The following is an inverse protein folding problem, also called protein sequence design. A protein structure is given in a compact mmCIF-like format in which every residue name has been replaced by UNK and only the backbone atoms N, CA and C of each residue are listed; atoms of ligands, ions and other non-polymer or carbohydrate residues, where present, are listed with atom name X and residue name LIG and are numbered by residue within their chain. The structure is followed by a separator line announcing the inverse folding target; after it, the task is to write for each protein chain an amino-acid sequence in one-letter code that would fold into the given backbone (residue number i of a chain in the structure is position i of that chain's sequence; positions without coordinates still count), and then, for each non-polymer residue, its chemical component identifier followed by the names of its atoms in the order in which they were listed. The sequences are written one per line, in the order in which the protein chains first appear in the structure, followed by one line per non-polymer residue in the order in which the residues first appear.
data_IF_736521571416
#
_entry.id   IF_736521571416
#
_cell.length_a   1.000
_cell.length_b   1.000
_cell.length_c   1.000
_cell.angle_alpha   90.00
_cell.angle_beta   90.00
_cell.angle_gamma   90.00
#
_symmetry.space_group_name_H-M   'P 1'
#
loop_
_entity.id
_entity.type
_entity.pdbx_description
1 polymer ?
#
# COMPACT_ATOMS: atom_id res chain seq x y z
N UNK A 1 -1.31 -12.12 -26.99
CA UNK A 1 -2.43 -11.41 -26.86
C UNK A 1 -2.64 -10.95 -25.32
N UNK A 2 -2.60 -9.77 -24.55
CA UNK A 2 -3.33 -9.67 -23.47
C UNK A 2 -4.63 -10.25 -22.93
N UNK A 3 -4.74 -10.61 -21.89
CA UNK A 3 -6.13 -10.89 -21.35
C UNK A 3 -7.57 -9.93 -21.72
N UNK A 4 -6.89 -9.21 -21.22
CA UNK A 4 -7.90 -7.70 -21.53
C UNK A 4 -8.02 -7.58 -23.20
N UNK A 5 -7.25 -7.93 -24.25
CA UNK A 5 -7.49 -7.92 -26.03
C UNK A 5 -8.05 -9.03 -26.04
N UNK A 6 -8.15 -10.26 -25.21
CA UNK A 6 -8.68 -11.41 -25.81
C UNK A 6 -10.53 -11.27 -25.27
N UNK A 7 -10.45 -10.72 -23.65
CA UNK A 7 -12.15 -10.50 -23.86
C UNK A 7 -12.45 -9.12 -24.30
N UNK A 8 -11.82 -7.92 -25.28
CA UNK A 8 -12.30 -7.05 -26.24
C UNK A 8 -12.74 -8.00 -27.53
N UNK A 9 -11.91 -8.89 -27.73
CA UNK A 9 -12.17 -10.10 -28.97
C UNK A 9 -13.75 -10.68 -28.82
N UNK A 10 -13.70 -11.46 -28.00
CA UNK A 10 -14.44 -12.14 -27.17
C UNK A 10 -16.11 -11.10 -27.38
N UNK A 11 -15.57 -9.49 -26.30
CA UNK A 11 -16.56 -8.74 -26.77
C UNK A 11 -17.36 -8.49 -28.39
N UNK A 12 -16.28 -7.83 -29.29
CA UNK A 12 -16.46 -7.80 -30.57
C UNK A 12 -17.87 -8.75 -31.24
N UNK A 13 -17.44 -10.19 -30.88
CA UNK A 13 -17.95 -10.98 -31.71
C UNK A 13 -19.14 -11.17 -31.18
N UNK A 14 -19.00 -11.44 -29.76
CA UNK A 14 -20.29 -11.36 -29.27
C UNK A 14 -21.45 -10.12 -29.43
N UNK A 15 -21.28 -8.76 -29.91
CA UNK A 15 -21.66 -8.04 -30.24
C UNK A 15 -22.26 -7.44 -31.87
N UNK A 16 -21.53 -8.28 -32.78
CA UNK A 16 -22.45 -9.12 -34.40
C UNK A 16 -23.15 -9.79 -33.88
N UNK A 17 -23.05 -11.28 -32.47
CA UNK A 17 -24.28 -11.94 -32.78
C UNK A 17 -24.76 -11.81 -31.33
N UNK A 18 -25.71 -10.71 -31.29
CA UNK A 18 -25.71 -10.89 -29.21
C UNK A 18 -26.43 -12.04 -29.03
N UNK A 19 -27.60 -13.11 -29.77
CA UNK A 19 -28.41 -13.79 -29.17
C UNK A 19 -27.35 -15.05 -28.86
N UNK A 20 -26.19 -14.96 -29.85
CA UNK A 20 -25.49 -16.20 -29.90
C UNK A 20 -25.19 -16.81 -28.07
N UNK A 21 -25.47 -18.07 -27.62
CA UNK A 21 -25.26 -18.27 -26.52
C UNK A 21 -23.94 -18.93 -26.02
N UNK A 22 -23.39 -19.09 -27.45
CA UNK A 22 -21.87 -19.24 -27.46
C UNK A 22 -20.97 -18.48 -27.35
N UNK A 23 -21.11 -17.27 -28.05
CA UNK A 23 -20.27 -16.15 -28.24
C UNK A 23 -20.41 -15.54 -26.80
N UNK A 24 -21.37 -15.43 -25.94
CA UNK A 24 -21.86 -15.12 -25.06
C UNK A 24 -20.94 -15.77 -24.06
N UNK A 25 -21.08 -16.85 -23.84
CA UNK A 25 -20.23 -18.13 -22.67
C UNK A 25 -18.81 -17.73 -23.42
N UNK A 26 -18.38 -17.61 -24.42
CA UNK A 26 -16.88 -16.71 -24.49
C UNK A 26 -16.18 -15.83 -23.86
N UNK A 27 -17.17 -14.50 -24.30
CA UNK A 27 -16.95 -13.13 -23.24
C UNK A 27 -16.85 -13.77 -21.29
N UNK A 28 -18.03 -14.67 -21.29
CA UNK A 28 -17.65 -14.54 -19.69
C UNK A 28 -16.96 -15.44 -18.93
N UNK A 29 -16.01 -16.27 -20.55
CA UNK A 29 -14.78 -17.28 -20.01
C UNK A 29 -13.81 -16.40 -20.01
N UNK A 30 -13.74 -15.51 -20.84
CA UNK A 30 -12.86 -14.06 -20.70
C UNK A 30 -12.86 -13.35 -20.00
N UNK A 31 -13.51 -12.91 -19.57
CA UNK A 31 -13.66 -11.80 -18.36
C UNK A 31 -13.21 -12.70 -16.94
N UNK A 32 -13.50 -13.88 -16.79
CA UNK A 32 -13.39 -15.36 -15.48
C UNK A 32 -11.58 -15.09 -15.84
N UNK A 33 -10.70 -15.22 -16.76
CA UNK A 33 -9.47 -15.12 -17.36
C UNK A 33 -9.09 -13.43 -16.61
N UNK A 34 -9.62 -12.73 -17.06
CA UNK A 34 -8.89 -11.57 -16.59
C UNK A 34 -9.45 -11.69 -15.32
N UNK A 35 -10.05 -11.90 -14.29
CA UNK A 35 -10.08 -12.10 -12.76
C UNK A 35 -8.89 -12.85 -12.68
N UNK A 36 -8.99 -13.72 -12.63
CA UNK A 36 -7.92 -14.81 -12.30
C UNK A 36 -6.40 -14.38 -12.55
N UNK A 37 -6.38 -13.30 -13.98
CA UNK A 37 -5.04 -12.49 -14.11
C UNK A 37 -4.74 -11.62 -13.18
N UNK A 38 -5.69 -11.04 -12.49
CA UNK A 38 -5.00 -9.57 -11.86
C UNK A 38 -5.19 -10.52 -9.86
N UNK A 39 -6.07 -11.50 -9.97
CA UNK A 39 -5.76 -11.85 -8.66
C UNK A 39 -4.33 -12.75 -8.37
N UNK A 40 -3.98 -13.03 -9.80
CA UNK A 40 -2.83 -13.82 -9.44
C UNK A 40 -1.55 -12.76 -9.71
N UNK A 41 -1.26 -11.52 -10.39
CA UNK A 41 -0.82 -10.45 -10.44
C UNK A 41 -0.47 -9.98 -8.55
N UNK A 42 -2.06 -9.67 -8.33
CA UNK A 42 -1.77 -9.03 -6.99
C UNK A 42 -1.32 -10.26 -5.78
N UNK A 43 -1.60 -11.14 -5.76
CA UNK A 43 -1.10 -12.33 -5.04
C UNK A 43 0.69 -12.59 -5.12
N UNK A 44 1.29 -12.46 -6.47
CA UNK A 44 2.75 -11.70 -6.50
C UNK A 44 3.31 -10.69 -5.88
N UNK A 45 2.72 -9.63 -5.89
CA UNK A 45 2.61 -8.15 -5.04
C UNK A 45 3.00 -8.51 -3.55
N UNK A 46 1.87 -8.59 -3.11
CA UNK A 46 1.36 -9.59 -1.78
C UNK A 46 3.33 -10.58 -1.29
N UNK A 47 3.49 -11.38 -2.09
CA UNK A 47 4.46 -12.16 -1.70
C UNK A 47 5.81 -11.46 -1.87
N UNK A 48 5.72 -10.92 -3.06
CA UNK A 48 7.15 -9.87 -2.83
C UNK A 48 7.02 -8.96 -1.51
N UNK A 49 6.14 -8.54 -1.16
CA UNK A 49 6.07 -7.97 0.17
C UNK A 49 6.45 -8.33 0.88
N UNK A 50 6.12 -9.67 1.43
CA UNK A 50 5.99 -10.63 2.30
C UNK A 50 7.61 -10.70 2.78
N UNK A 51 8.27 -11.11 1.21
CA UNK A 51 9.77 -11.68 1.12
C UNK A 51 10.81 -10.53 1.56
N UNK A 52 10.13 -9.35 1.27
CA UNK A 52 11.03 -8.27 1.01
C UNK A 52 11.01 -7.91 2.66
N UNK A 53 9.47 -8.18 3.85
CA UNK A 53 10.10 -8.00 5.11
C UNK A 53 10.90 -9.08 5.46
N UNK A 54 10.69 -10.19 5.39
CA UNK A 54 11.70 -10.92 5.65
C UNK A 54 13.31 -10.86 5.81
N UNK A 55 13.52 -10.01 4.34
CA UNK A 55 14.96 -10.09 4.50
C UNK A 55 15.30 -8.81 4.64
N UNK A 56 14.17 -7.94 5.40
CA UNK A 56 14.16 -6.45 6.21
C UNK A 56 14.62 -7.08 7.52
N UNK A 57 13.93 -7.58 8.28
CA UNK A 57 14.25 -8.18 9.63
C UNK A 57 15.75 -8.80 9.47
N UNK A 58 16.69 -9.90 8.49
CA UNK A 58 17.11 -10.20 8.53
C UNK A 58 18.49 -9.22 8.34
N UNK A 59 18.42 -8.31 7.69
CA UNK A 59 19.09 -7.07 7.76
C UNK A 59 19.52 -6.36 8.73
N UNK A 60 18.43 -5.76 9.57
CA UNK A 60 18.10 -5.42 11.15
C UNK A 60 19.23 -6.34 11.99
N UNK A 61 18.99 -7.79 11.79
CA UNK A 61 19.47 -8.74 12.80
C UNK A 61 21.00 -8.50 12.48
N UNK A 62 21.35 -8.43 11.10
CA UNK A 62 22.79 -8.17 11.41
C UNK A 62 23.79 -6.83 11.53
N UNK A 63 22.86 -5.78 11.29
CA UNK A 63 22.74 -4.31 12.02
C UNK A 63 23.53 -4.36 13.24
N UNK A 64 22.45 -5.14 14.09
CA UNK A 64 22.46 -5.21 15.44
C UNK A 64 23.35 -6.44 15.62
N UNK A 65 23.90 -7.66 15.05
CA UNK A 65 25.25 -7.92 15.66
C UNK A 65 26.12 -6.97 15.23
N UNK A 66 26.60 -6.17 13.90
CA UNK A 66 27.81 -5.62 13.86
C UNK A 66 27.79 -4.40 15.06
N UNK A 67 26.39 -4.13 15.07
CA UNK A 67 26.79 -2.58 16.33
C UNK A 67 27.40 -3.59 17.66
N UNK A 68 26.67 -4.67 18.01
CA UNK A 68 27.48 -5.18 19.56
C UNK A 68 28.66 -5.92 19.28
N UNK A 69 29.47 -6.25 17.82
CA UNK A 69 30.78 -6.21 17.66
C UNK A 69 31.44 -5.05 18.26
N UNK A 70 30.82 -3.94 17.02
CA UNK A 70 31.70 -2.35 17.19
C UNK A 70 31.37 -2.18 19.55
N UNK A 71 30.83 -2.11 19.73
CA UNK A 71 30.78 -1.82 20.88
C UNK A 71 31.82 -2.93 22.05
N UNK A 72 31.69 -3.68 21.56
CA UNK A 72 32.68 -5.53 22.07
C UNK A 72 34.20 -4.91 22.30
N UNK A 73 34.94 -4.09 20.76
CA UNK A 73 35.46 -3.74 20.77
C UNK A 73 36.00 -2.65 21.45
N UNK A 74 34.98 -1.37 21.19
CA UNK A 74 35.11 -0.29 22.07
C UNK A 74 35.81 -0.57 23.24
N UNK A 75 34.80 -1.50 24.02
CA UNK A 75 34.97 -1.97 25.59
C UNK A 75 36.66 -2.80 25.83
N UNK A 76 37.11 -3.32 24.66
CA UNK A 76 38.29 -3.88 24.71
C UNK A 76 39.18 -2.63 24.32
N UNK A 77 39.33 -1.68 23.53
CA UNK A 77 40.07 -0.94 23.61
C UNK A 77 40.09 -0.10 24.65
N UNK A 78 39.41 0.34 25.58
CA UNK A 78 39.58 1.13 26.96
C UNK A 78 40.30 0.13 27.49
N UNK A 79 40.37 -1.22 27.78
CA UNK A 79 41.27 -2.14 28.92
C UNK A 79 42.24 -1.91 28.45
N UNK A 80 42.67 -2.18 26.74
CA UNK A 80 44.02 -2.45 26.16
C UNK A 80 44.72 -1.21 26.63
N UNK A 81 44.01 -0.08 26.55
CA UNK A 81 44.73 1.21 26.76
C UNK A 81 45.26 1.78 27.80
N UNK A 82 44.21 0.75 29.35
CA UNK A 82 45.17 0.61 30.40
C UNK A 82 46.14 -0.09 30.71
N UNK A 83 46.50 -1.06 30.03
CA UNK A 83 47.18 -1.78 30.56
C UNK A 83 48.71 -1.50 29.36
N UNK A 84 48.61 -0.43 28.13
CA UNK A 84 49.57 -0.05 27.80
C UNK A 84 50.21 -1.23 26.66
N UNK A 85 49.44 -1.66 25.77
CA UNK A 85 49.66 -3.51 24.97
C UNK A 85 49.39 -2.68 23.29
N UNK A 86 50.54 -1.40 23.19
CA UNK A 86 50.23 -1.14 21.40
C UNK A 86 49.83 -2.44 20.69
N UNK A 87 50.45 -3.34 20.22
CA UNK A 87 49.75 -4.34 19.54
C UNK A 87 48.60 -4.47 19.82
N UNK A 88 48.32 -5.08 20.52
CA UNK A 88 46.70 -5.22 20.82
C UNK A 88 45.82 -4.56 20.77
N UNK A 89 46.08 -2.88 20.98
CA UNK A 89 45.70 -1.73 20.60
C UNK A 89 45.43 -1.53 18.94
N UNK A 90 46.05 -1.83 18.37
CA UNK A 90 46.14 -2.07 16.61
C UNK A 90 45.63 -2.84 16.22
N UNK A 91 45.75 -4.44 16.21
CA UNK A 91 44.70 -5.32 15.99
C UNK A 91 43.23 -4.87 16.45
N UNK A 92 42.99 -4.23 17.39
CA UNK A 92 41.30 -3.71 18.12
C UNK A 92 40.93 -2.55 17.14
N UNK A 93 41.93 -1.65 16.61
CA UNK A 93 41.68 -0.63 15.65
C UNK A 93 40.98 -0.99 14.06
N UNK A 94 42.07 -2.23 13.57
CA UNK A 94 41.42 -2.83 12.52
C UNK A 94 40.13 -3.68 12.29
N UNK A 95 39.91 -4.51 13.51
CA UNK A 95 38.81 -5.08 13.87
C UNK A 95 37.21 -4.20 13.54
N UNK A 96 37.92 -2.93 14.36
CA UNK A 96 36.65 -2.07 14.61
C UNK A 96 36.58 -1.25 12.68
N UNK A 97 37.22 -1.17 12.49
CA UNK A 97 37.21 -0.84 11.30
C UNK A 97 36.95 -1.04 10.20
N UNK A 98 37.15 -2.69 10.37
CA UNK A 98 36.47 -4.25 9.32
C UNK A 98 34.71 -4.00 9.63
N UNK A 99 34.34 -4.11 10.91
CA UNK A 99 32.98 -4.10 11.43
C UNK A 99 32.30 -2.88 11.15
N UNK A 100 32.68 -1.42 10.96
CA UNK A 100 32.29 -0.16 10.73
C UNK A 100 31.85 -0.56 9.12
N UNK A 101 33.07 -1.32 8.25
CA UNK A 101 33.02 -1.25 6.71
C UNK A 101 31.53 -1.91 6.39
N UNK A 102 31.90 -3.31 7.29
CA UNK A 102 30.42 -4.11 6.76
C UNK A 102 29.07 -3.18 7.38
N UNK A 103 29.12 -2.31 8.48
CA UNK A 103 28.41 -1.62 8.93
C UNK A 103 27.51 -1.49 7.91
N UNK A 104 28.59 -0.30 7.16
CA UNK A 104 28.34 0.72 5.96
C UNK A 104 27.67 -0.03 4.79
N UNK A 105 27.94 -1.29 4.41
CA UNK A 105 27.09 -1.89 3.44
C UNK A 105 25.56 -2.22 3.61
N UNK A 106 25.37 -2.15 5.02
CA UNK A 106 24.02 -2.23 5.96
C UNK A 106 23.15 -1.22 5.82
N UNK A 107 23.74 -0.07 6.53
CA UNK A 107 23.26 1.07 6.98
C UNK A 107 23.67 2.40 6.96
N UNK A 108 23.15 3.04 6.36
CA UNK A 108 24.09 4.59 6.79
C UNK A 108 24.36 5.48 7.87
N UNK A 109 25.38 5.37 8.80
CA UNK A 109 25.55 5.58 9.96
C UNK A 109 26.93 6.90 9.78
N UNK A 110 26.74 7.68 10.71
CA UNK A 110 27.67 8.68 11.56
C UNK A 110 28.49 8.04 12.32
N UNK A 111 29.57 8.71 12.82
CA UNK A 111 30.39 8.19 14.10
C UNK A 111 31.16 9.32 14.71
N UNK A 112 31.32 9.16 15.95
CA UNK A 112 31.67 10.70 17.11
C UNK A 112 32.54 9.92 18.15
N UNK A 113 33.67 9.98 18.21
CA UNK A 113 34.85 9.62 18.91
C UNK A 113 34.17 10.46 19.95
N UNK A 114 34.59 9.64 21.19
CA UNK A 114 34.19 9.77 22.43
C UNK A 114 35.66 9.29 23.52
N UNK A 115 35.86 10.22 24.46
CA UNK A 115 37.17 10.18 24.91
C UNK A 115 38.00 9.01 25.24
N UNK A 116 38.97 9.32 24.88
CA UNK A 116 39.79 7.69 24.11
C UNK A 116 39.79 7.42 22.68
N UNK A 117 39.85 6.43 22.73
CA UNK A 117 39.79 5.58 21.02
C UNK A 117 38.20 5.28 21.18
N UNK A 118 37.43 5.37 22.00
CA UNK A 118 35.94 4.74 21.62
C UNK A 118 35.34 5.51 21.14
N UNK A 119 34.09 5.11 20.08
CA UNK A 119 33.59 5.83 19.12
C UNK A 119 31.75 5.25 19.54
N UNK A 120 31.39 6.53 18.96
CA UNK A 120 29.85 6.39 19.21
C UNK A 120 29.26 6.02 17.67
N UNK A 121 28.31 5.12 17.38
CA UNK A 121 27.50 5.36 16.22
C UNK A 121 26.27 5.82 16.29
N UNK A 122 25.85 6.69 15.16
CA UNK A 122 24.43 6.89 14.87
C UNK A 122 23.39 6.83 13.41
N UNK A 123 22.52 6.52 13.70
CA UNK A 123 21.70 6.20 12.26
C UNK A 123 20.50 6.73 12.01
N UNK A 124 20.00 7.23 11.01
CA UNK A 124 18.36 7.55 10.70
C UNK A 124 18.30 8.81 11.40
N UNK A 125 19.44 9.64 11.35
CA UNK A 125 19.38 11.56 11.08
C UNK A 125 19.65 11.30 12.84
N UNK A 126 20.44 10.92 13.12
CA UNK A 126 21.01 10.69 14.83
C UNK A 126 20.62 10.14 16.07
N UNK A 127 20.21 9.04 15.77
CA UNK A 127 19.90 8.42 16.55
C UNK A 127 20.83 7.13 17.16
N UNK A 128 21.04 6.62 17.98
CA UNK A 128 22.62 6.39 18.98
C UNK A 128 22.06 4.40 18.89
N UNK A 129 22.95 3.90 17.97
CA UNK A 129 23.11 2.66 17.29
C UNK A 129 24.08 2.16 18.62
N UNK A 130 25.08 2.45 18.83
CA UNK A 130 26.49 2.35 19.69
C UNK A 130 26.78 3.86 20.25
N UNK A 131 27.07 3.26 21.79
CA UNK A 131 27.35 4.26 22.22
C UNK A 131 28.59 3.58 23.69
N UNK A 132 29.68 3.65 23.29
CA UNK A 132 31.03 3.18 23.98
C UNK A 132 30.52 1.70 23.66
N UNK A 133 30.87 1.37 25.04
CA UNK A 133 30.59 -0.32 25.44
C UNK A 133 29.01 -0.65 25.15
N UNK A 134 28.42 0.18 24.99
CA UNK A 134 26.63 -0.50 24.78
C UNK A 134 25.81 0.43 23.44
N UNK A 135 24.88 -0.94 23.46
CA UNK A 135 24.16 -0.59 22.00
C UNK A 135 22.94 -0.66 22.31
N UNK A 136 22.22 -0.30 21.02
CA UNK A 136 20.68 0.05 20.89
C UNK A 136 19.85 -0.67 20.15
N UNK A 137 18.96 -1.00 20.39
CA UNK A 137 18.41 -2.52 19.09
C UNK A 137 17.47 -1.51 17.81
N UNK A 138 18.04 -1.76 16.90
CA UNK A 138 17.45 -1.50 15.92
C UNK A 138 16.21 -2.21 15.45
N UNK A 139 14.89 -2.27 15.19
CA UNK A 139 13.69 -3.01 14.91
C UNK A 139 13.31 -2.50 14.35
N UNK A 140 12.46 -3.65 13.45
CA UNK A 140 11.39 -3.69 12.26
C UNK A 140 10.00 -3.68 12.71
N UNK A 141 9.01 -2.83 12.57
CA UNK A 141 7.44 -2.98 13.25
C UNK A 141 6.89 -3.55 11.69
N UNK A 142 6.84 -4.42 11.66
CA UNK A 142 5.80 -5.04 10.95
C UNK A 142 4.44 -4.98 11.13
N UNK A 143 3.09 -4.13 10.30
CA UNK A 143 1.81 -4.25 10.76
C UNK A 143 1.72 -5.76 10.16
N UNK A 144 0.45 -6.68 10.28
CA UNK A 144 -0.14 -7.41 9.41
C UNK A 144 -1.00 -7.16 8.96
N UNK A 145 -1.63 -5.36 9.05
CA UNK A 145 -2.60 -5.10 8.42
C UNK A 145 -2.30 -4.71 7.02
N UNK A 146 -0.67 -3.73 7.16
CA UNK A 146 -0.73 -3.72 5.52
C UNK A 146 0.99 -4.11 5.64
N UNK A 147 0.93 -5.42 4.39
CA UNK A 147 1.73 -5.83 4.28
C UNK A 147 3.24 -4.93 3.45
N UNK A 148 2.52 -4.34 2.97
CA UNK A 148 3.89 -3.05 2.27
C UNK A 148 4.49 -1.93 2.85
N UNK A 149 3.48 -1.68 4.82
CA UNK A 149 4.05 -0.57 4.78
C UNK A 149 4.81 -1.51 6.38
N UNK A 150 6.59 -0.89 6.10
CA UNK A 150 7.45 -1.44 7.09
C UNK A 150 7.85 -0.28 7.88
N UNK A 151 7.55 -0.46 9.28
CA UNK A 151 8.74 0.97 9.80
C UNK A 151 9.99 0.53 10.32
N UNK A 152 10.95 1.10 10.42
CA UNK A 152 11.69 0.92 11.47
C UNK A 152 12.74 1.92 12.34
N UNK A 153 12.79 1.31 13.42
CA UNK A 153 12.50 2.25 14.86
C UNK A 153 14.17 2.35 15.32
N UNK A 154 14.69 2.31 16.41
CA UNK A 154 15.94 2.22 17.13
C UNK A 154 14.93 2.14 18.61
N UNK A 155 14.90 1.03 19.34
CA UNK A 155 14.71 1.01 20.41
C UNK A 155 15.52 1.36 21.81
N UNK A 156 15.17 2.61 22.31
CA UNK A 156 16.10 3.41 23.38
C UNK A 156 15.23 3.31 24.99
N UNK A 157 15.97 2.18 25.71
CA UNK A 157 15.43 2.19 26.77
C UNK A 157 13.49 1.80 27.18
N UNK A 158 13.42 1.36 25.84
CA UNK A 158 11.67 0.74 25.66
C UNK A 158 11.14 1.84 24.47
N UNK A 159 11.72 2.65 24.56
CA UNK A 159 10.96 3.88 23.68
C UNK A 159 11.28 3.60 22.25
N UNK A 160 10.67 3.33 21.31
CA UNK A 160 10.78 3.22 19.78
C UNK A 160 11.14 4.67 19.31
N UNK A 161 11.61 5.03 18.56
CA UNK A 161 11.91 5.91 17.84
C UNK A 161 12.12 5.51 16.20
N UNK A 162 11.25 5.74 15.73
CA UNK A 162 10.83 5.42 14.28
C UNK A 162 12.34 6.54 13.45
N UNK A 163 13.13 6.06 12.29
CA UNK A 163 13.70 6.21 11.76
C UNK A 163 13.79 5.84 10.16
N UNK A 164 12.88 5.38 10.16
CA UNK A 164 12.58 4.11 8.45
C UNK A 164 12.78 5.91 7.04
N UNK A 165 12.35 6.81 7.31
CA UNK A 165 12.37 7.95 6.86
C UNK A 165 13.49 8.37 6.46
N UNK A 166 14.22 8.50 7.24
CA UNK A 166 15.51 9.27 7.66
C UNK A 166 17.22 8.19 6.91
N UNK A 167 16.51 6.74 7.05
CA UNK A 167 17.38 6.05 6.16
C UNK A 167 17.77 6.02 4.53
N UNK A 168 19.02 6.63 4.25
CA UNK A 168 19.00 6.92 3.13
C UNK A 168 20.60 6.36 2.67
N UNK A 169 20.46 5.01 2.47
CA UNK A 169 22.06 3.78 2.18
C UNK A 169 22.31 2.82 2.54
N UNK A 170 23.27 1.95 2.57
CA UNK A 170 23.29 0.70 2.54
C UNK A 170 22.33 -0.14 2.29
N UNK A 171 22.26 -1.48 2.35
CA UNK A 171 21.03 -2.66 1.95
C UNK A 171 19.60 -2.18 2.78
N UNK A 172 19.92 -1.73 3.75
CA UNK A 172 18.13 -1.55 4.32
C UNK A 172 18.06 0.06 3.85
N UNK A 173 18.68 0.83 3.29
CA UNK A 173 17.99 1.95 2.71
C UNK A 173 17.07 2.14 1.15
N UNK A 174 18.09 0.87 0.56
CA UNK A 174 17.22 0.03 -0.72
C UNK A 174 15.77 -0.46 -0.72
N UNK A 175 16.43 -1.46 0.35
CA UNK A 175 15.10 -1.97 0.77
C UNK A 175 14.09 -1.47 0.69
N UNK A 176 14.43 -0.35 1.91
CA UNK A 176 12.69 0.83 2.03
C UNK A 176 12.28 1.29 1.01
N UNK A 177 13.13 1.72 0.05
CA UNK A 177 13.00 2.70 -1.20
C UNK A 177 12.30 1.30 -1.61
N UNK A 178 12.70 0.44 -2.04
CA UNK A 178 12.21 -0.69 -3.43
C UNK A 178 10.69 -0.44 -3.17
N UNK A 179 10.54 -0.87 -1.36
CA UNK A 179 9.13 -1.06 -0.81
C UNK A 179 8.22 0.11 -1.36
N UNK A 180 8.73 1.19 -1.05
CA UNK A 180 7.82 2.45 -0.91
C UNK A 180 7.79 2.77 -2.68
N UNK A 181 8.91 3.20 -2.99
CA UNK A 181 8.96 3.62 -4.33
C UNK A 181 8.79 2.80 -5.40
N UNK A 182 9.02 1.49 -5.34
CA UNK A 182 8.94 0.62 -6.17
C UNK A 182 7.38 -0.37 -6.58
N UNK A 183 7.41 -1.24 -4.97
CA UNK A 183 6.35 -2.47 -5.30
C UNK A 183 5.09 -1.93 -4.83
N UNK A 184 4.96 -0.71 -3.55
CA UNK A 184 3.32 -0.01 -3.45
C UNK A 184 3.03 0.51 -4.84
N UNK A 185 4.03 1.33 -4.77
CA UNK A 185 3.04 2.28 -6.29
C UNK A 185 3.07 1.49 -7.61
N UNK A 186 3.58 0.39 -7.94
CA UNK A 186 3.49 -0.65 -8.94
C UNK A 186 1.93 -0.94 -8.58
N UNK A 187 1.64 -1.48 -7.33
CA UNK A 187 0.77 -2.29 -6.98
C UNK A 187 -1.00 -1.39 -6.93
N UNK A 188 0.16 0.00 -6.34
CA UNK A 188 -1.38 1.13 -6.34
C UNK A 188 -1.63 1.24 -7.74
N UNK A 189 -1.34 1.53 -8.92
CA UNK A 189 -1.10 1.72 -10.54
C UNK A 189 -2.04 0.60 -11.25
N UNK A 190 -1.44 -0.89 -10.66
CA UNK A 190 -2.56 -1.91 -11.41
C UNK A 190 -3.69 -2.32 -10.73
N UNK A 191 -3.94 -1.42 -9.35
CA UNK A 191 -5.18 -1.31 -8.70
C UNK A 191 -6.14 -0.40 -8.97
N UNK A 192 -5.45 0.21 -9.81
CA UNK A 192 -6.22 1.92 -10.44
C UNK A 192 -6.70 1.26 -11.72
N UNK A 193 -5.44 0.69 -12.82
CA UNK A 193 -6.43 0.15 -14.01
C UNK A 193 -7.25 -1.18 -13.71
N UNK A 194 -7.32 -2.02 -12.45
CA UNK A 194 -8.13 -2.70 -12.42
C UNK A 194 -9.72 -2.14 -11.65
N UNK A 195 -9.51 -0.69 -10.93
CA UNK A 195 -10.46 -0.40 -10.46
C UNK A 195 -11.27 0.65 -11.54
N UNK A 196 -10.55 1.20 -12.65
CA UNK A 196 -11.15 1.77 -13.87
C UNK A 196 -11.97 0.42 -15.02
N UNK A 197 -11.06 -0.66 -15.07
CA UNK A 197 -11.68 -1.77 -15.78
C UNK A 197 -13.15 -2.33 -15.06
N UNK A 198 -13.37 -2.44 -13.63
CA UNK A 198 -14.62 -2.33 -13.03
C UNK A 198 -15.80 -1.60 -13.02
N UNK A 199 -15.20 -0.30 -12.96
CA UNK A 199 -15.96 0.73 -13.10
C UNK A 199 -16.84 1.17 -14.85
N UNK A 200 -15.88 1.48 -15.73
CA UNK A 200 -16.60 0.82 -17.01
C UNK A 200 -17.26 -0.19 -17.21
N UNK A 201 -16.96 -1.11 -16.78
CA UNK A 201 -17.56 -2.61 -17.75
C UNK A 201 -19.21 -2.68 -16.66
N UNK A 202 -18.84 -1.80 -15.63
CA UNK A 202 -20.25 -2.23 -14.78
C UNK A 202 -21.18 -1.01 -15.27
N UNK A 203 -20.30 0.01 -14.97
CA UNK A 203 -21.35 1.10 -15.80
C UNK A 203 -21.87 0.82 -16.77
N UNK A 204 -21.11 0.15 -17.83
CA UNK A 204 -21.89 -0.16 -19.64
C UNK A 204 -22.81 -1.15 -18.90
N UNK A 205 -22.73 -2.19 -18.67
CA UNK A 205 -23.44 -3.33 -18.15
C UNK A 205 -24.59 -2.88 -17.70
N UNK A 206 -24.79 -2.62 -16.36
CA UNK A 206 -25.75 -1.31 -15.87
C UNK A 206 -26.62 -0.99 -16.85
N UNK A 207 -26.16 -0.44 -18.21
CA UNK A 207 -27.13 0.23 -18.83
C UNK A 207 -27.77 -0.39 -19.56
N UNK A 208 -27.95 -1.70 -20.14
CA UNK A 208 -28.13 -2.50 -20.87
C UNK A 208 -29.24 -3.72 -20.61
N UNK A 209 -29.71 -4.51 -21.33
CA UNK A 209 -30.70 -5.13 -21.23
C UNK A 209 -30.15 -6.50 -21.89
N UNK A 210 -30.48 -7.67 -20.85
CA UNK A 210 -29.85 -8.98 -21.22
C UNK A 210 -30.77 -9.75 -22.09
N UNK A 211 -30.37 -11.35 -22.66
CA UNK A 211 -31.55 -12.10 -23.33
C UNK A 211 -33.02 -12.48 -22.60
N UNK A 212 -33.23 -11.94 -20.82
CA UNK A 212 -34.63 -12.26 -20.51
C UNK A 212 -35.15 -10.81 -20.78
N UNK A 213 -35.02 -9.86 -21.49
CA UNK A 213 -35.34 -8.55 -21.11
C UNK A 213 -35.18 -7.80 -19.54
N UNK A 214 -34.36 -8.10 -18.95
CA UNK A 214 -34.00 -7.94 -17.96
C UNK A 214 -32.93 -6.58 -17.52
N UNK A 215 -32.60 -5.78 -16.63
CA UNK A 215 -31.60 -4.50 -16.86
C UNK A 215 -30.33 -5.63 -16.59
N UNK A 216 -29.14 -5.21 -16.89
CA UNK A 216 -28.29 -5.77 -16.34
C UNK A 216 -27.61 -5.04 -15.11
N UNK A 217 -26.69 -6.42 -14.53
CA UNK A 217 -25.80 -5.97 -13.63
C UNK A 217 -24.84 -5.49 -13.19
N UNK A 218 -23.71 -5.65 -12.25
CA UNK A 218 -22.68 -5.25 -12.00
C UNK A 218 -22.26 -6.90 -12.42
N UNK A 219 -21.28 -6.73 -13.61
CA UNK A 219 -20.30 -7.45 -14.13
C UNK A 219 -19.07 -8.24 -13.24
N UNK A 220 -18.59 -7.46 -12.39
CA UNK A 220 -17.70 -7.49 -11.61
C UNK A 220 -17.69 -7.11 -10.41
N UNK A 221 -17.28 -7.73 -8.92
CA UNK A 221 -17.68 -6.96 -7.62
C UNK A 221 -17.94 -5.40 -7.38
N UNK A 222 -19.03 -4.88 -7.32
CA UNK A 222 -19.04 -3.58 -6.86
C UNK A 222 -18.10 -2.74 -6.33
N UNK A 223 -17.51 -1.85 -6.67
CA UNK A 223 -16.37 -0.79 -6.22
C UNK A 223 -16.71 -0.10 -4.53
N UNK A 224 -18.02 -0.59 -4.25
CA UNK A 224 -18.64 0.59 -3.41
C UNK A 224 -19.75 -0.79 -2.68
N UNK A 225 -19.40 -1.58 -2.92
CA UNK A 225 -19.78 -2.84 -1.82
C UNK A 225 -19.67 -2.45 -0.61
N UNK A 226 -19.92 -3.01 0.67
CA UNK A 226 -20.14 -2.31 2.01
C UNK A 226 -18.44 -2.78 2.53
N UNK A 227 -18.27 -4.28 2.58
CA UNK A 227 -17.35 -4.98 2.54
C UNK A 227 -15.61 -4.79 1.73
N UNK A 228 -16.16 -4.10 0.67
CA UNK A 228 -15.06 -3.32 -0.06
C UNK A 228 -14.46 -2.24 0.17
N UNK A 229 -15.40 -1.25 0.75
CA UNK A 229 -15.16 0.11 0.81
C UNK A 229 -14.78 -0.16 2.79
N UNK A 230 -14.46 -1.05 3.18
CA UNK A 230 -13.95 -1.48 4.55
C UNK A 230 -12.52 -1.88 4.69
N UNK A 231 -12.44 -2.73 3.64
CA UNK A 231 -10.97 -3.60 2.98
C UNK A 231 -9.87 -2.35 2.85
N UNK A 232 -10.52 -1.08 2.25
CA UNK A 232 -9.70 0.24 1.81
C UNK A 232 -9.19 0.67 3.09
N UNK A 233 -9.22 0.31 4.22
CA UNK A 233 -8.56 0.95 5.73
C UNK A 233 -7.72 0.03 6.02
N UNK A 234 -6.68 0.45 6.74
CA UNK A 234 -5.33 0.04 7.33
C UNK A 234 -5.41 0.23 8.52
N UNK A 235 -5.39 -0.07 9.42
CA UNK A 235 -5.57 0.60 11.15
C UNK A 235 -4.28 0.46 11.68
N UNK A 236 -3.92 1.54 11.43
CA UNK A 236 -2.41 1.64 12.48
C UNK A 236 -2.59 1.36 13.75
N UNK A 237 -1.42 -0.08 13.87
CA UNK A 237 -1.31 -0.31 15.20
C UNK A 237 -1.00 0.13 16.64
N UNK A 238 -0.71 1.42 16.50
CA UNK A 238 -0.61 2.63 17.10
C UNK A 238 -1.53 3.25 18.17
N UNK A 239 -2.53 3.11 16.96
CA UNK A 239 -4.58 3.38 17.71
C UNK A 239 -4.73 3.09 18.84
N UNK A 240 -5.22 3.47 19.44
CA UNK A 240 -5.82 3.52 20.92
C UNK A 240 -6.97 2.47 20.91
N UNK A 241 -8.01 3.12 20.09
CA UNK A 241 -9.30 2.72 19.92
C UNK A 241 -8.74 1.20 19.25
N UNK A 242 -9.42 -0.02 19.18
CA UNK A 242 -9.65 -0.65 18.49
C UNK A 242 -11.00 -0.86 17.51
N UNK A 243 -12.15 -0.41 18.25
CA UNK A 243 -13.38 -0.48 17.79
C UNK A 243 -13.96 0.50 16.48
N UNK A 244 -12.77 1.22 15.84
CA UNK A 244 -13.03 2.73 15.15
C UNK A 244 -13.57 2.22 14.31
N UNK A 245 -13.97 1.94 13.26
CA UNK A 245 -14.70 1.77 12.11
C UNK A 245 -14.54 3.31 10.89
N UNK A 246 -13.78 2.89 10.10
CA UNK A 246 -13.74 3.59 9.07
C UNK A 246 -13.73 3.01 7.40
N UNK A 247 -13.99 3.71 6.69
CA UNK A 247 -14.63 3.22 5.74
C UNK A 247 -14.06 3.96 3.87
N UNK A 248 -13.85 3.62 3.11
CA UNK A 248 -13.60 4.42 1.72
C UNK A 248 -14.36 4.36 0.75
N UNK A 249 -15.02 5.01 -0.16
CA UNK A 249 -15.85 5.09 -1.17
C UNK A 249 -15.35 5.54 -1.86
N UNK A 250 -15.53 4.95 -3.38
CA UNK A 250 -15.25 5.45 -4.71
C UNK A 250 -15.96 6.34 -5.33
N UNK A 251 -16.19 7.88 -5.39
CA UNK A 251 -17.25 8.78 -6.28
C UNK A 251 -17.37 8.99 -7.55
N UNK A 252 -15.88 9.12 -7.88
CA UNK A 252 -15.61 9.57 -9.54
C UNK A 252 -13.72 8.34 -9.88
N UNK A 253 -14.27 7.26 -9.93
CA UNK A 253 -13.27 6.34 -10.55
C UNK A 253 -11.90 6.86 -11.53
N UNK A 254 -12.33 7.72 -12.30
CA UNK A 254 -11.63 8.55 -13.29
C UNK A 254 -10.80 9.64 -13.10
N UNK A 255 -11.37 9.92 -11.76
CA UNK A 255 -10.32 11.04 -10.81
C UNK A 255 -9.52 10.64 -9.94
N UNK A 256 -9.29 8.96 -9.75
CA UNK A 256 -8.68 8.41 -8.73
C UNK A 256 -7.28 8.35 -9.32
N UNK A 257 -6.33 8.80 -8.59
CA UNK A 257 -4.25 8.47 -8.48
C UNK A 257 -4.19 7.33 -8.21
N UNK A 258 -3.41 6.55 -8.61
CA UNK A 258 -2.99 5.37 -7.76
C UNK A 258 -1.75 5.53 -6.96
N UNK A 259 -2.22 6.15 -5.58
CA UNK A 259 -1.34 5.99 -4.72
C UNK A 259 -1.98 5.34 -3.68
N UNK A 260 -1.78 5.11 -2.32
CA UNK A 260 -2.65 5.19 -0.66
C UNK A 260 -1.99 6.48 -0.03
N UNK A 261 -2.86 6.67 0.66
CA UNK A 261 -3.29 8.07 1.35
C UNK A 261 -3.15 7.71 3.08
N UNK A 262 -2.19 8.41 3.95
CA UNK A 262 -2.14 8.42 4.96
C UNK A 262 -2.65 9.60 5.49
N UNK A 263 -3.81 9.19 6.19
CA UNK A 263 -4.95 9.74 7.45
C UNK A 263 -4.30 9.89 8.60
N UNK A 264 -3.71 10.68 9.12
CA UNK A 264 -3.49 11.28 10.66
C UNK A 264 -4.38 12.19 11.50
N UNK A 265 -4.56 11.24 12.21
CA UNK A 265 -5.41 12.14 13.24
C UNK A 265 -4.93 13.06 14.28
N UNK A 266 -5.15 14.37 14.80
CA UNK A 266 -4.51 14.86 15.61
C UNK A 266 -4.56 16.58 16.12
N UNK A 267 -4.25 17.35 16.56
CA UNK A 267 -3.99 18.55 16.97
C UNK A 267 -4.20 19.08 18.08
N UNK A 268 -3.74 20.35 18.32
CA UNK A 268 -3.36 21.01 20.02
C UNK A 268 -4.19 21.72 20.52
N UNK A 269 -5.48 21.56 20.90
CA UNK A 269 -6.40 21.82 21.42
C UNK A 269 -7.84 21.61 20.72
N UNK A 270 -7.88 21.76 19.61
CA UNK A 270 -8.51 21.70 18.54
C UNK A 270 -8.38 20.46 17.83
N UNK A 271 -9.54 19.26 17.83
CA UNK A 271 -9.40 18.07 16.66
C UNK A 271 -9.38 18.43 15.51
N UNK A 272 -8.21 17.55 14.57
CA UNK A 272 -8.22 18.21 13.06
C UNK A 272 -7.18 16.44 12.52
N UNK A 273 -7.28 16.98 11.23
CA UNK A 273 -7.42 15.26 10.45
C UNK A 273 -6.22 16.05 9.17
N UNK A 274 -5.56 15.25 8.78
CA UNK A 274 -4.60 15.25 7.77
C UNK A 274 -4.54 14.21 6.55
N UNK A 275 -4.64 14.39 5.43
CA UNK A 275 -4.70 13.39 4.57
C UNK A 275 -3.57 13.66 3.32
N UNK A 276 -2.27 13.04 3.74
CA UNK A 276 -1.28 13.36 2.69
C UNK A 276 -1.13 11.63 1.43
N UNK A 277 -1.70 12.42 0.44
CA UNK A 277 -1.11 11.04 -0.87
C UNK A 277 0.54 10.56 -0.79
N UNK A 278 0.48 9.36 -0.33
CA UNK A 278 2.01 9.25 -0.44
C UNK A 278 2.83 9.10 -1.32
N UNK A 279 2.62 9.17 -2.66
CA UNK A 279 3.28 9.08 -3.84
C UNK A 279 4.06 10.23 -4.10
N UNK A 280 3.51 11.35 -3.68
CA UNK A 280 4.40 12.52 -4.21
C UNK A 280 4.16 13.48 -2.43
N UNK A 281 3.69 13.13 -1.66
CA UNK A 281 3.76 14.06 -0.22
C UNK A 281 2.90 14.76 -0.37
N UNK A 282 2.13 15.12 -0.63
CA UNK A 282 0.68 16.25 -1.33
C UNK A 282 0.15 16.05 -0.13
N UNK A 283 -0.57 17.17 0.66
CA UNK A 283 -1.64 17.07 1.37
C UNK A 283 -2.93 17.43 0.62
N UNK A 284 -3.75 16.32 0.50
CA UNK A 284 -4.74 16.68 -0.45
C UNK A 284 -6.31 16.80 0.20
N UNK A 285 -6.33 16.69 1.64
CA UNK A 285 -7.34 17.17 2.09
C UNK A 285 -6.91 17.40 3.92
N UNK A 286 -7.09 18.20 3.98
CA UNK A 286 -7.05 18.65 6.08
C UNK A 286 -8.20 19.45 6.51
N UNK A 287 -8.47 19.62 7.96
CA UNK A 287 -9.42 20.68 8.21
C UNK A 287 -9.51 20.34 9.97
N UNK A 288 -10.26 20.67 10.33
CA UNK A 288 -10.79 20.78 11.63
C UNK A 288 -11.81 19.58 11.59
N UNK A 289 -11.65 18.57 12.69
CA UNK A 289 -12.89 18.05 12.20
C UNK A 289 -13.82 17.52 13.93
N UNK A 290 -14.78 17.84 14.22
CA UNK A 290 -15.73 17.88 15.41
C UNK A 290 -15.68 16.23 15.80
N UNK A 291 -15.65 15.54 17.12
CA UNK A 291 -15.43 14.24 17.44
C UNK A 291 -16.51 14.42 17.42
N UNK A 292 -17.51 13.98 16.39
CA UNK A 292 -18.75 13.45 16.46
C UNK A 292 -19.37 12.80 15.22
N UNK A 293 -19.39 11.48 15.01
CA UNK A 293 -19.49 10.55 13.92
C UNK A 293 -20.90 10.06 13.81
N UNK A 294 -21.13 9.85 12.27
CA UNK A 294 -20.20 9.99 11.32
C UNK A 294 -19.90 11.68 10.80
N UNK A 295 -18.65 11.29 10.58
CA UNK A 295 -17.91 12.30 9.36
C UNK A 295 -17.58 11.83 8.12
N UNK A 296 -18.07 12.43 7.02
CA UNK A 296 -17.45 12.08 5.72
C UNK A 296 -16.91 13.63 5.30
N UNK A 297 -15.80 12.81 4.54
CA UNK A 297 -14.89 14.00 3.93
C UNK A 297 -14.47 13.71 2.64
N UNK A 298 -14.86 14.21 1.52
CA UNK A 298 -14.21 14.38 0.10
C UNK A 298 -13.28 14.84 -0.45
N UNK A 299 -12.57 13.99 -1.25
CA UNK A 299 -11.02 14.14 -1.12
C UNK A 299 -11.11 14.25 -3.23
N UNK A 300 -10.46 15.23 -3.50
CA UNK A 300 -10.59 15.86 -4.92
C UNK A 300 -10.04 14.43 -6.17
N UNK A 301 -9.42 13.30 -5.55
CA UNK A 301 -8.84 12.47 -6.19
C UNK A 301 -9.92 11.44 -6.06
N UNK A 302 -11.38 11.72 -6.26
CA UNK A 302 -12.26 11.24 -6.71
C UNK A 302 -12.89 9.67 -5.71
N UNK A 303 -12.30 10.07 -4.33
CA UNK A 303 -12.85 9.16 -3.32
C UNK A 303 -13.56 10.07 -2.05
N UNK A 304 -14.41 9.58 -1.23
CA UNK A 304 -14.42 9.90 0.15
C UNK A 304 -14.02 8.82 1.22
N UNK A 305 -14.02 9.57 2.41
CA UNK A 305 -13.63 8.68 3.43
C UNK A 305 -14.31 9.01 4.52
N UNK A 306 -14.95 7.83 5.67
CA UNK A 306 -16.12 8.41 6.42
C UNK A 306 -15.58 7.49 7.81
N UNK A 307 -14.85 8.75 8.79
CA UNK A 307 -15.03 7.80 10.23
C UNK A 307 -16.62 7.54 10.90
N UNK A 308 -16.91 6.32 11.06
CA UNK A 308 -18.19 6.10 11.23
C UNK A 308 -18.74 6.15 12.60
N UNK A 309 -17.81 5.48 13.15
CA UNK A 309 -17.60 5.21 14.86
C UNK A 309 -16.53 4.59 15.42
N UNK A 310 -17.01 4.19 16.35
CA UNK A 310 -15.28 4.24 17.41
C UNK A 310 -15.03 4.95 18.21
N UNK A 311 -13.99 4.96 19.12
CA UNK A 311 -13.19 5.91 18.99
C UNK A 311 -11.87 6.57 18.17
N UNK A 312 -12.19 8.00 18.06
CA UNK A 312 -11.02 9.00 17.13
C UNK A 312 -10.08 9.65 18.59
N UNK A 313 -9.06 9.25 18.86
CA UNK A 313 -7.83 10.27 19.58
C UNK A 313 -6.53 10.39 18.54
N UNK A 314 -6.55 11.68 19.42
CA UNK A 314 -5.21 12.32 18.88
C UNK A 314 -3.84 11.27 18.52
N UNK A 315 -3.26 11.14 17.57
CA UNK A 315 -2.06 10.48 17.29
C UNK A 315 -2.53 9.22 16.54
N UNK A 316 -3.52 8.94 16.13
CA UNK A 316 -4.62 7.75 15.76
C UNK A 316 -3.96 7.77 13.81
N UNK A 317 -3.55 7.16 13.14
CA UNK A 317 -2.91 6.67 11.97
C UNK A 317 -4.07 5.74 11.24
N UNK A 318 -4.30 6.07 10.18
CA UNK A 318 -5.01 4.87 8.91
C UNK A 318 -4.23 5.19 7.73
N UNK A 319 -3.75 4.27 6.87
CA UNK A 319 -3.56 3.80 5.16
C UNK A 319 -4.91 3.76 4.16
N UNK A 320 -5.15 4.37 3.65
CA UNK A 320 -6.29 4.48 2.79
C UNK A 320 -6.07 3.87 1.28
N UNK A 321 -6.51 2.87 1.15
CA UNK A 321 -6.34 2.59 -0.40
C UNK A 321 -7.68 2.44 -1.33
N UNK A 322 -7.82 3.24 -2.03
CA UNK A 322 -9.01 3.58 -3.03
C UNK A 322 -8.47 2.87 -3.92
N UNK A 323 -7.30 1.97 -4.44
CA UNK A 323 -7.23 1.75 -5.25
C UNK A 323 -6.56 0.03 -5.61
N UNK A 324 -6.10 -0.22 -4.17
CA UNK A 324 -4.71 -1.16 -3.83
C UNK A 324 -5.98 -2.30 -3.34
N UNK A 325 -6.83 -3.20 -3.66
CA UNK A 325 -7.77 -3.93 -2.84
C UNK A 325 -7.23 -5.23 -2.49
N UNK A 326 -7.29 -6.24 -1.98
CA UNK A 326 -7.17 -7.41 -1.97
C UNK A 326 -7.48 -8.58 -3.16
N UNK A 327 -7.03 -9.11 -3.37
CA UNK A 327 -6.84 -10.03 -4.77
C UNK A 327 -8.34 -10.66 -4.64
N UNK A 328 -9.44 -11.33 -4.05
CA UNK A 328 -10.31 -11.95 -3.43
C UNK A 328 -11.49 -10.97 -4.23
N UNK A 329 -10.99 -9.55 -3.62
CA UNK A 329 -12.09 -8.44 -3.83
C UNK A 329 -12.60 -8.14 -5.50
N UNK A 330 -11.66 -8.51 -6.27
CA UNK A 330 -12.35 -8.86 -7.92
C UNK A 330 -12.84 -9.79 -7.99
N UNK A 331 -13.91 -10.22 -8.30
CA UNK A 331 -14.78 -11.60 -9.12
C UNK A 331 -15.74 -10.91 -10.47
N UNK A 332 -15.60 -12.04 -10.96
CA UNK A 332 -17.23 -12.12 -11.79
C UNK A 332 -18.47 -12.09 -11.16
N UNK A 333 -19.50 -11.59 -11.34
CA UNK A 333 -20.95 -11.63 -10.77
C UNK A 333 -21.84 -12.43 -11.75
N UNK A 334 -21.51 -12.42 -13.12
CA UNK A 334 -22.59 -13.07 -14.09
C UNK A 334 -21.98 -14.43 -14.37
N UNK A 335 -22.69 -15.47 -13.97
CA UNK A 335 -22.25 -16.47 -14.85
C UNK A 335 -23.47 -17.22 -15.75
N UNK A 336 -24.17 -16.61 -16.10
CA UNK A 336 -25.00 -17.07 -16.92
C UNK A 336 -24.69 -16.20 -18.69
N UNK A 337 -24.26 -16.83 -19.82
CA UNK A 337 -24.49 -16.12 -20.95
C UNK A 337 -25.90 -15.58 -21.32
N UNK A 338 -27.22 -15.89 -20.69
CA UNK A 338 -28.00 -14.92 -21.32
C UNK A 338 -28.01 -13.44 -20.08
N UNK A 339 -27.62 -13.33 -19.05
CA UNK A 339 -27.42 -12.43 -18.27
C UNK A 339 -26.58 -11.36 -18.59
N UNK A 340 -26.00 -11.66 -19.67
CA UNK A 340 -25.08 -10.49 -20.50
C UNK A 340 -25.86 -9.36 -21.10
N UNK A 341 -25.69 -8.24 -20.88
CA UNK A 341 -26.26 -7.19 -21.08
C UNK A 341 -26.30 -6.50 -22.06
N UNK A 342 -26.21 -7.09 -23.50
CA UNK A 342 -25.93 -6.40 -24.75
C UNK A 342 -26.71 -5.55 -25.47
N UNK A 343 -28.23 -5.85 -25.12
CA UNK A 343 -29.73 -4.88 -25.38
C UNK A 343 -28.99 -2.94 -25.23
N UNK A 344 -29.73 -2.59 -25.98
CA UNK A 344 -30.39 -1.09 -25.90
C UNK A 344 -31.42 -1.20 -24.79
N UNK A 345 -31.07 -0.34 -23.52
CA UNK A 345 -33.25 -0.31 -22.67
C UNK A 345 -34.46 0.50 -23.64
N UNK A 346 -33.61 1.04 -24.81
CA UNK A 346 -34.76 1.82 -26.07
C UNK A 346 -34.49 1.55 -27.13
N UNK A 347 -35.42 1.11 -27.80
CA UNK A 347 -35.51 0.80 -29.39
C UNK A 347 -36.54 2.26 -29.97
N UNK A 348 -35.44 2.75 -30.92
CA UNK A 348 -36.55 3.77 -31.56
C UNK A 348 -36.83 2.95 -33.29
N UNK A 349 -38.42 2.77 -33.52
CA UNK A 349 -38.37 2.37 -34.74
C UNK A 349 -39.77 3.57 -35.60
N UNK A 350 -38.80 3.52 -36.95
CA UNK A 350 -39.74 4.05 -37.66
C UNK A 350 -41.03 3.97 -37.70
N UNK A 351 -42.24 5.08 -37.74
CA UNK A 351 -43.53 4.59 -37.31
C UNK A 351 -43.80 3.99 -39.46
N UNK A 352 -44.36 3.44 -39.25
CA UNK A 352 -45.16 2.53 -40.60
C UNK A 352 -46.09 3.70 -41.63
N UNK A 353 -46.23 4.83 -41.17
CA UNK A 353 -46.87 5.71 -41.66
C UNK A 353 -46.07 6.83 -42.28
N UNK A 354 -44.07 6.60 -42.00
CA UNK A 354 -43.57 7.47 -41.99
C UNK A 354 -43.63 8.02 -43.59
N UNK A 355 -44.15 9.01 -44.47
CA UNK A 355 -44.23 9.33 -45.77
C UNK A 355 -43.03 10.55 -45.72
N UNK A 356 -42.11 11.05 -45.02
CA UNK A 356 -40.63 11.56 -45.18
C UNK A 356 -39.61 11.22 -45.37
N UNK A 357 -38.75 11.73 -45.36
CA UNK A 357 -36.95 11.02 -45.87
C UNK A 357 -36.36 10.96 -44.19
N UNK A 358 -37.18 11.28 -43.14
CA UNK A 358 -36.56 11.40 -41.80
C UNK A 358 -35.84 9.85 -41.84
N UNK A 359 -34.87 9.09 -41.45
CA UNK A 359 -34.23 8.20 -41.17
C UNK A 359 -33.57 8.30 -39.39
N UNK A 360 -33.84 7.07 -39.04
CA UNK A 360 -33.51 6.57 -37.85
C UNK A 360 -31.90 6.41 -37.39
#
# INVERSE_FOLDING_TARGET
ATVLTDLFNALQSAAESPTSIPLRQQVLSQAGRLVDRYQSVQGQFESLSALSGEILVGVVDEVNSLARGIASVNQRLIEAKQLSVDDEVNDLLDQRDNLLRELAEKVAFTTIRQDGESINVFVGGGQPLVLGGNTNDMVIEQTQANSFDVSVSININGTLREIGATINGGELGGHLKFRQQGLASIADQVGLVQTLVVHNFNNLHNQGIDLNGQQGGDLFTSLNDRNVQLSRVIYAPENVNSDSVVSVRLDDPSALVGSSYKLSLGGVGVFNYSLTRESDGVIVAEGIMPNVFPQTIEVADGFSFTLESGGFTNGDEFTLLPTRLPADNFALQVNDPASLAFGLPVATTTAAGNIGTGVL
#
